data_IF_015828459721
#
_entry.id   IF_015828459721
#
_cell.length_a   1.000
_cell.length_b   1.000
_cell.length_c   1.000
_cell.angle_alpha   90.00
_cell.angle_beta   90.00
_cell.angle_gamma   90.00
#
_symmetry.space_group_name_H-M   'P 1'
#
loop_
_entity.id
_entity.type
_entity.pdbx_description
1 polymer ?
#
# COMPACT_ATOMS: atom_id res chain seq x y z
N UNK A 1 26.22 -46.49 4.63
CA UNK A 1 26.29 -45.15 5.15
C UNK A 1 25.44 -44.70 4.52
N UNK A 2 24.19 -43.57 5.18
CA UNK A 2 23.21 -43.28 4.38
C UNK A 2 23.56 -41.61 4.34
N UNK A 3 24.26 -40.72 3.51
CA UNK A 3 24.42 -39.86 3.51
C UNK A 3 23.12 -39.05 3.80
N UNK A 4 22.99 -37.86 4.85
CA UNK A 4 22.17 -37.10 5.65
C UNK A 4 21.94 -35.65 4.91
N UNK A 5 21.09 -35.58 4.13
CA UNK A 5 20.23 -34.50 2.77
C UNK A 5 20.36 -33.34 4.27
N UNK A 6 21.21 -32.79 4.64
CA UNK A 6 21.36 -31.17 4.92
C UNK A 6 19.77 -30.70 4.53
N UNK A 7 18.98 -30.11 5.27
CA UNK A 7 18.17 -28.89 4.50
C UNK A 7 18.70 -27.71 4.71
N UNK A 8 18.84 -26.95 3.59
CA UNK A 8 19.40 -25.82 3.51
C UNK A 8 18.64 -25.00 4.65
N UNK A 9 19.96 -24.21 5.57
CA UNK A 9 19.81 -23.14 6.52
C UNK A 9 19.21 -22.16 5.62
N UNK A 10 17.72 -21.59 6.33
CA UNK A 10 16.93 -20.34 5.62
C UNK A 10 18.21 -19.00 5.67
N UNK A 11 18.80 -19.24 4.54
CA UNK A 11 19.22 -17.20 4.98
C UNK A 11 18.75 -16.61 5.76
N UNK A 12 19.12 -15.76 7.05
CA UNK A 12 18.72 -14.44 7.04
C UNK A 12 18.70 -13.49 5.60
N UNK A 13 17.35 -13.38 5.51
CA UNK A 13 17.25 -12.16 4.52
C UNK A 13 18.08 -11.17 5.25
N UNK A 14 19.07 -10.99 4.66
CA UNK A 14 19.89 -8.88 5.30
C UNK A 14 19.01 -8.05 5.61
N UNK A 15 19.15 -7.86 6.83
CA UNK A 15 18.65 -7.24 7.26
C UNK A 15 18.61 -5.75 6.59
N UNK A 16 17.12 -5.05 6.34
CA UNK A 16 17.09 -3.43 5.69
C UNK A 16 17.57 -2.76 6.34
N UNK A 17 17.76 -1.28 5.95
CA UNK A 17 18.30 0.26 6.49
C UNK A 17 17.61 0.52 7.41
N UNK A 18 15.87 0.64 7.89
CA UNK A 18 15.41 0.73 8.64
C UNK A 18 15.22 0.04 9.79
N UNK A 19 15.66 -1.64 10.03
CA UNK A 19 15.77 -2.53 10.75
C UNK A 19 17.10 -2.37 11.31
N UNK A 20 18.18 -1.92 10.94
CA UNK A 20 19.27 -1.47 11.88
C UNK A 20 19.50 -0.14 12.62
N UNK A 21 18.62 0.65 11.76
CA UNK A 21 18.22 1.92 12.41
C UNK A 21 17.42 1.82 13.50
N UNK A 22 16.41 1.08 13.95
CA UNK A 22 15.84 0.42 14.65
C UNK A 22 16.63 -0.53 15.47
N UNK A 23 17.36 -1.13 15.63
CA UNK A 23 18.37 -2.12 16.43
C UNK A 23 18.89 -1.11 16.80
N UNK A 24 19.75 -0.09 16.69
CA UNK A 24 20.45 1.01 17.06
C UNK A 24 20.13 1.68 18.34
N UNK A 25 18.83 2.13 17.62
CA UNK A 25 17.80 3.18 18.27
C UNK A 25 17.59 2.32 20.03
N UNK A 26 16.84 1.30 19.60
CA UNK A 26 16.52 0.42 20.84
C UNK A 26 17.63 -0.42 21.91
N UNK A 27 19.06 -0.26 21.40
CA UNK A 27 20.37 -0.89 21.86
C UNK A 27 20.54 -0.21 23.23
N UNK A 28 21.49 -0.53 23.86
CA UNK A 28 21.85 0.23 25.28
C UNK A 28 22.55 1.43 24.49
N UNK A 29 22.40 2.22 25.04
CA UNK A 29 22.58 3.81 24.73
C UNK A 29 21.78 4.69 23.73
N UNK A 30 21.08 3.85 22.97
CA UNK A 30 20.28 4.27 22.03
C UNK A 30 19.09 4.80 22.32
N UNK A 31 18.81 5.75 21.34
CA UNK A 31 17.21 6.69 21.84
C UNK A 31 16.37 5.77 22.48
N UNK A 32 15.76 5.24 21.81
CA UNK A 32 14.97 4.46 22.69
C UNK A 32 14.62 3.28 23.40
N UNK A 33 16.40 2.86 23.82
CA UNK A 33 16.30 2.10 24.93
C UNK A 33 15.17 1.41 25.89
N UNK A 34 15.04 0.32 25.53
CA UNK A 34 14.09 -0.01 26.36
C UNK A 34 12.59 0.41 26.21
N UNK A 35 12.16 0.52 25.12
CA UNK A 35 10.87 1.35 24.39
C UNK A 35 10.27 0.01 23.72
N UNK A 36 9.31 0.36 23.85
CA UNK A 36 8.33 -0.84 22.90
C UNK A 36 7.95 -0.08 21.64
N UNK A 37 8.73 -0.30 20.22
CA UNK A 37 8.62 0.22 19.02
C UNK A 37 7.19 0.53 18.39
N UNK A 38 7.13 1.37 18.19
CA UNK A 38 6.22 2.25 18.26
C UNK A 38 5.85 2.85 17.01
N UNK A 39 5.27 2.28 15.63
CA UNK A 39 4.93 3.22 14.58
C UNK A 39 3.41 2.88 14.11
N UNK A 40 2.78 3.81 12.88
CA UNK A 40 1.69 3.92 12.19
C UNK A 40 1.94 4.47 10.78
N UNK A 41 0.48 3.72 10.69
CA UNK A 41 0.28 4.24 9.17
C UNK A 41 -0.76 4.94 9.03
N UNK A 42 -0.53 6.62 8.46
CA UNK A 42 -1.63 7.14 8.41
C UNK A 42 -1.92 8.02 6.96
N UNK A 43 -3.11 7.02 6.60
CA UNK A 43 -3.84 7.34 5.10
C UNK A 43 -4.25 8.28 5.61
N UNK A 44 -4.61 9.54 3.81
CA UNK A 44 -5.62 10.00 3.98
C UNK A 44 -6.84 9.37 3.67
N UNK A 45 -8.21 9.59 4.15
CA UNK A 45 -9.47 9.02 3.86
C UNK A 45 -10.08 9.66 2.44
N UNK A 46 -9.54 10.04 1.46
CA UNK A 46 -9.72 10.37 0.51
C UNK A 46 -9.62 9.67 -1.05
N UNK A 47 -9.78 8.27 -1.25
CA UNK A 47 -9.86 7.19 -1.61
C UNK A 47 -9.27 5.97 -1.41
N UNK A 48 -9.91 5.28 -2.55
CA UNK A 48 -9.01 3.55 -1.80
C UNK A 48 -7.69 2.74 -1.39
N UNK A 49 -7.97 1.99 -1.23
CA UNK A 49 -6.05 2.10 -0.64
C UNK A 49 -5.77 1.10 -2.18
N UNK A 50 -4.35 1.03 -2.47
CA UNK A 50 -3.77 0.36 -3.49
C UNK A 50 -2.79 0.01 -4.03
N UNK A 51 -2.02 -1.00 -4.30
CA UNK A 51 -0.77 -1.81 -4.17
C UNK A 51 0.57 -0.94 -3.63
N UNK A 52 0.40 0.18 -4.45
CA UNK A 52 1.23 1.35 -3.76
C UNK A 52 1.54 1.28 -2.00
N UNK A 53 0.18 1.14 -1.90
CA UNK A 53 0.00 1.60 0.08
C UNK A 53 0.27 0.45 0.59
N UNK A 54 0.35 -0.90 -0.26
CA UNK A 54 0.50 -2.63 0.55
C UNK A 54 2.18 -2.79 0.92
N UNK A 55 3.19 -1.81 0.13
CA UNK A 55 4.49 -1.86 0.68
C UNK A 55 4.85 -0.84 1.93
N UNK A 56 4.15 0.53 2.07
CA UNK A 56 4.00 1.01 3.70
C UNK A 56 3.06 0.45 4.39
N UNK A 57 2.33 -0.51 4.06
CA UNK A 57 1.68 -1.31 5.21
C UNK A 57 2.25 -2.63 6.19
N UNK A 58 3.09 -2.84 5.18
CA UNK A 58 4.07 -4.18 5.29
C UNK A 58 4.99 -3.66 6.11
N UNK A 59 5.87 -1.84 5.66
CA UNK A 59 7.05 -1.51 6.45
C UNK A 59 6.45 -1.28 7.73
N UNK A 60 5.08 -0.76 7.83
CA UNK A 60 4.73 -0.02 9.33
C UNK A 60 4.50 -0.99 10.10
N UNK A 61 3.13 -1.85 9.88
CA UNK A 61 2.92 -3.03 10.55
C UNK A 61 4.05 -4.27 10.92
N UNK A 62 4.42 -4.40 10.22
CA UNK A 62 5.53 -5.62 9.41
C UNK A 62 6.93 -4.96 10.45
N UNK A 63 7.17 -3.96 10.81
CA UNK A 63 8.17 -3.65 11.20
C UNK A 63 7.38 -3.65 13.18
N UNK A 64 6.45 -3.41 12.92
CA UNK A 64 5.93 -3.56 14.38
C UNK A 64 5.55 -5.01 14.97
N UNK A 65 5.15 -5.86 13.93
CA UNK A 65 5.06 -6.96 14.04
C UNK A 65 6.51 -8.15 14.36
N UNK A 66 8.03 -7.63 13.77
CA UNK A 66 9.05 -8.18 13.89
C UNK A 66 9.97 -7.78 15.39
N UNK A 67 8.98 -7.01 15.89
CA UNK A 67 9.85 -5.96 17.38
C UNK A 67 8.57 -6.54 18.34
N UNK A 68 7.61 -7.40 17.91
CA UNK A 68 6.56 -7.45 19.27
C UNK A 68 6.35 -6.24 19.26
N UNK A 69 5.96 -4.84 18.85
CA UNK A 69 5.96 -3.65 18.86
C UNK A 69 4.35 -3.27 18.56
N UNK A 70 4.25 -2.46 18.47
CA UNK A 70 2.98 -1.48 18.17
C UNK A 70 2.98 -0.80 16.98
N UNK A 71 1.83 -0.81 15.86
CA UNK A 71 1.14 0.03 14.81
C UNK A 71 -0.19 0.89 15.11
N UNK A 72 -0.39 1.83 15.03
CA UNK A 72 -1.66 2.64 15.13
C UNK A 72 -1.97 2.71 13.33
N UNK A 73 -3.43 3.06 13.27
CA UNK A 73 -3.80 3.53 12.08
C UNK A 73 -4.48 4.77 12.27
N UNK A 74 -3.66 5.85 12.02
CA UNK A 74 -4.46 7.05 12.08
C UNK A 74 -4.67 7.61 10.87
N UNK A 75 -6.12 8.02 10.84
CA UNK A 75 -6.54 8.49 9.64
C UNK A 75 -5.87 10.22 9.72
N UNK A 76 -4.95 10.84 8.59
CA UNK A 76 -4.67 12.10 8.14
C UNK A 76 -6.05 12.79 7.81
N UNK A 77 -7.27 12.94 8.48
CA UNK A 77 -7.79 13.82 8.07
C UNK A 77 -8.24 15.47 8.63
N UNK A 78 -6.80 15.81 8.41
CA UNK A 78 -6.15 17.40 8.57
C UNK A 78 -7.00 18.18 7.61
N UNK A 79 -7.67 17.35 6.45
CA UNK A 79 -7.47 18.99 5.30
C UNK A 79 -9.30 18.87 4.71
N UNK A 80 -10.28 19.32 5.32
CA UNK A 80 -11.74 19.19 4.89
C UNK A 80 -12.07 19.33 3.47
N UNK A 81 -11.07 18.86 2.57
CA UNK A 81 -11.93 19.27 1.33
C UNK A 81 -12.28 18.18 0.86
N UNK A 82 -11.68 16.59 1.83
CA UNK A 82 -11.38 15.29 0.63
C UNK A 82 -12.26 14.04 1.26
N UNK A 83 -12.40 14.67 2.39
CA UNK A 83 -12.82 13.01 3.16
C UNK A 83 -13.64 12.79 3.34
N UNK A 84 -14.25 11.48 3.47
CA UNK A 84 -15.64 10.41 3.06
C UNK A 84 -15.63 9.09 4.40
N UNK A 85 -16.47 9.15 4.58
CA UNK A 85 -16.91 7.92 5.28
C UNK A 85 -16.20 6.56 5.07
N UNK A 86 -16.87 6.65 3.93
CA UNK A 86 -16.59 5.33 2.93
C UNK A 86 -15.21 5.35 2.65
N UNK A 87 -14.68 6.07 2.87
CA UNK A 87 -13.08 5.65 2.12
C UNK A 87 -12.15 5.23 3.41
N UNK A 88 -12.62 5.84 5.03
CA UNK A 88 -12.28 4.88 5.91
C UNK A 88 -12.53 3.64 6.53
N UNK A 89 -13.81 3.19 6.18
CA UNK A 89 -14.49 1.92 6.37
C UNK A 89 -13.70 0.96 5.23
N UNK A 90 -13.39 1.48 4.09
CA UNK A 90 -13.10 0.75 3.01
C UNK A 90 -11.12 0.92 3.12
N UNK A 91 -10.56 1.18 3.95
CA UNK A 91 -9.46 1.19 4.47
C UNK A 91 -8.88 0.35 5.60
N UNK A 92 -9.66 0.47 6.48
CA UNK A 92 -9.87 -0.64 7.66
C UNK A 92 -10.37 -1.81 7.14
N UNK A 93 -11.21 -2.38 6.52
CA UNK A 93 -11.26 -3.67 5.84
C UNK A 93 -10.09 -4.07 4.43
N UNK A 94 -9.55 -3.50 3.56
CA UNK A 94 -8.17 -3.79 2.99
C UNK A 94 -6.74 -4.33 4.18
N UNK A 95 -6.68 -3.57 5.07
CA UNK A 95 -5.68 -3.27 5.89
C UNK A 95 -6.16 -4.85 7.03
N UNK A 96 -7.25 -5.12 7.15
CA UNK A 96 -7.58 -6.35 8.01
C UNK A 96 -7.61 -7.57 6.86
N UNK A 97 -8.01 -7.42 5.44
CA UNK A 97 -7.81 -8.37 4.49
C UNK A 97 -6.47 -8.93 4.61
N UNK A 98 -5.68 -8.17 4.49
CA UNK A 98 -3.90 -8.45 4.49
C UNK A 98 -3.31 -9.10 5.97
N UNK A 99 -4.25 -8.82 6.40
CA UNK A 99 -3.81 -9.49 8.01
C UNK A 99 -3.04 -8.63 8.74
N UNK A 100 -3.19 -7.31 8.73
CA UNK A 100 -2.92 -6.49 9.67
C UNK A 100 -3.78 -6.25 10.43
N UNK A 101 -3.76 -5.99 12.13
CA UNK A 101 -4.42 -5.16 13.10
C UNK A 101 -4.21 -4.15 13.66
N UNK A 102 -4.52 -3.38 14.07
CA UNK A 102 -4.08 -2.03 14.96
C UNK A 102 -5.05 -1.86 16.31
N UNK A 103 -5.86 -3.25 16.71
CA UNK A 103 -6.64 -3.25 17.79
C UNK A 103 -7.50 -2.07 17.99
N UNK A 104 -6.94 -1.35 19.27
CA UNK A 104 -7.94 -0.47 20.19
C UNK A 104 -7.45 0.88 19.67
N UNK A 105 -5.82 1.12 19.11
CA UNK A 105 -5.16 2.28 18.23
C UNK A 105 -5.35 2.73 17.48
N UNK A 106 -6.75 3.59 16.78
CA UNK A 106 -7.40 3.83 15.69
C UNK A 106 -7.87 5.27 16.47
N UNK A 107 -7.10 6.33 15.53
CA UNK A 107 -7.40 7.80 15.70
C UNK A 107 -7.33 8.46 14.27
N UNK A 108 -7.80 9.60 14.75
CA UNK A 108 -8.04 10.72 13.74
C UNK A 108 -7.09 11.91 13.91
N UNK A 109 -6.55 12.31 12.89
CA UNK A 109 -5.34 13.50 12.92
C UNK A 109 -6.91 14.45 13.55
N UNK A 110 -7.66 14.68 12.89
CA UNK A 110 -8.66 15.82 13.26
C UNK A 110 -9.29 15.52 15.12
N UNK A 111 -8.80 15.06 15.45
CA UNK A 111 -9.04 14.63 17.21
C UNK A 111 -7.72 15.56 18.20
N UNK A 112 -6.94 16.03 17.25
CA UNK A 112 -5.73 16.67 17.56
C UNK A 112 -5.70 18.30 17.93
N UNK A 113 -6.61 18.57 17.01
CA UNK A 113 -6.71 20.14 16.22
C UNK A 113 -6.65 20.82 17.15
N UNK A 114 -7.02 20.81 18.88
CA UNK A 114 -7.08 21.69 20.10
C UNK A 114 -5.59 21.38 20.68
N UNK A 115 -4.64 20.32 20.27
CA UNK A 115 -3.37 20.43 21.31
C UNK A 115 -2.78 21.22 19.99
N UNK A 116 -2.76 20.83 17.80
CA UNK A 116 -2.31 21.64 17.38
C UNK A 116 -1.92 23.76 17.91
N UNK A 117 -3.09 23.71 17.96
CA UNK A 117 -3.79 24.91 18.48
C UNK A 117 -3.00 25.57 19.51
N UNK A 118 -3.26 24.74 20.72
CA UNK A 118 -1.92 25.25 21.64
C UNK A 118 -0.79 24.79 21.41
N UNK A 119 -0.33 24.83 20.61
CA UNK A 119 1.36 24.32 20.25
C UNK A 119 1.76 25.22 19.16
N UNK A 120 0.96 25.47 18.55
CA UNK A 120 1.07 26.91 17.47
C UNK A 120 0.75 28.71 18.14
N UNK A 121 -0.16 28.09 19.17
CA UNK A 121 0.04 29.53 20.04
C UNK A 121 1.73 29.59 21.00
N UNK A 122 1.43 28.59 21.70
CA UNK A 122 3.19 28.48 22.22
C UNK A 122 4.43 28.68 21.24
N UNK A 123 4.29 28.26 20.23
CA UNK A 123 5.47 29.05 19.21
C UNK A 123 5.29 30.47 19.02
N UNK A 124 4.21 31.19 18.85
CA UNK A 124 4.00 32.47 18.40
C UNK A 124 4.48 33.08 19.76
N UNK A 125 3.83 32.32 21.57
CA UNK A 125 4.77 33.12 22.62
C UNK A 125 6.02 33.13 23.09
N UNK A 126 6.91 31.89 22.29
CA UNK A 126 8.43 31.91 21.75
C UNK A 126 8.87 32.69 20.81
N UNK A 127 8.28 33.67 19.84
CA UNK A 127 8.87 34.27 19.10
C UNK A 127 9.30 33.43 17.72
N UNK A 128 8.99 32.23 17.62
CA UNK A 128 9.20 31.26 16.80
C UNK A 128 8.30 30.65 15.90
N UNK A 129 6.72 31.71 15.74
CA UNK A 129 6.02 31.57 14.62
C UNK A 129 5.43 33.14 14.52
N UNK A 130 4.60 33.76 13.27
CA UNK A 130 4.22 35.02 13.19
C UNK A 130 3.24 34.75 12.27
N UNK A 131 2.05 35.78 12.47
CA UNK A 131 1.18 35.63 11.31
C UNK A 131 1.42 36.77 10.18
N UNK A 132 1.12 36.23 8.79
CA UNK A 132 1.39 36.76 7.47
C UNK A 132 0.53 37.11 7.02
N UNK A 133 0.30 37.97 6.28
CA UNK A 133 -0.75 38.54 5.85
C UNK A 133 -0.52 38.65 4.09
N UNK A 134 0.48 38.10 3.69
CA UNK A 134 0.89 37.63 2.02
C UNK A 134 -0.68 37.01 1.74
N UNK A 135 -0.40 37.46 0.45
CA UNK A 135 -2.14 36.61 -0.36
C UNK A 135 -0.34 35.85 -1.22
N UNK A 136 -1.28 34.50 -1.66
CA UNK A 136 -0.83 33.57 -2.28
C UNK A 136 0.36 33.35 -3.16
N UNK A 137 0.08 34.67 -3.91
CA UNK A 137 0.70 35.16 -5.51
C UNK A 137 1.82 36.00 -5.21
N UNK A 138 1.39 37.02 -3.69
CA UNK A 138 2.81 37.79 -3.11
C UNK A 138 3.97 36.40 -2.44
N UNK A 139 3.09 35.50 -1.71
CA UNK A 139 3.75 34.56 -1.34
C UNK A 139 4.40 33.87 -2.19
N UNK A 140 4.39 33.26 -3.30
CA UNK A 140 5.15 32.69 -4.57
C UNK A 140 6.20 33.70 -5.01
N UNK A 141 5.59 35.50 -5.23
CA UNK A 141 6.85 35.88 -5.81
C UNK A 141 7.94 36.31 -4.60
N UNK A 142 7.96 36.15 -3.14
CA UNK A 142 8.48 36.24 -2.18
C UNK A 142 9.16 34.95 -1.42
N UNK A 143 9.07 34.29 -2.05
CA UNK A 143 9.67 33.15 -1.27
C UNK A 143 11.01 32.50 -2.31
N UNK A 144 11.59 33.39 -2.50
CA UNK A 144 12.74 33.52 -3.37
C UNK A 144 13.39 32.04 -4.42
N UNK A 145 14.39 31.98 -4.73
CA UNK A 145 15.06 31.26 -5.45
C UNK A 145 16.36 30.72 -5.22
N UNK A 146 17.13 29.35 -5.60
CA UNK A 146 18.09 28.44 -5.36
C UNK A 146 19.85 29.94 -5.44
N UNK A 147 19.84 30.57 -3.98
CA UNK A 147 20.77 31.38 -3.81
C UNK A 147 19.81 32.83 -3.66
N UNK A 148 19.02 33.02 -3.58
CA UNK A 148 18.05 34.05 -3.45
C UNK A 148 17.05 34.37 -2.09
N UNK A 149 17.28 34.70 -1.23
CA UNK A 149 16.45 34.72 0.23
C UNK A 149 15.07 34.68 -0.26
N UNK A 150 14.53 34.03 0.42
CA UNK A 150 12.81 34.35 0.60
C UNK A 150 12.67 36.21 1.60
N UNK A 151 11.65 36.79 1.14
CA UNK A 151 10.95 37.78 1.93
C UNK A 151 9.79 37.54 2.62
N UNK A 152 9.46 37.89 3.56
CA UNK A 152 8.95 38.43 4.77
C UNK A 152 8.55 39.43 5.49
N UNK A 153 7.44 39.98 4.95
CA UNK A 153 7.43 41.36 5.10
C UNK A 153 6.48 41.78 7.09
N UNK A 154 6.29 40.47 7.08
CA UNK A 154 5.49 40.13 8.81
C UNK A 154 6.51 39.92 9.63
N UNK A 155 7.66 39.05 8.86
CA UNK A 155 8.70 38.42 9.72
C UNK A 155 8.70 38.82 11.69
N UNK A 156 8.67 40.13 11.30
CA UNK A 156 9.45 41.04 12.69
C UNK A 156 8.25 41.39 13.55
N UNK A 157 6.74 41.36 13.23
CA UNK A 157 5.62 41.52 13.18
C UNK A 157 6.04 41.21 15.67
N UNK A 158 5.06 41.69 16.07
CA UNK A 158 5.32 42.07 17.53
C UNK A 158 4.02 40.68 18.33
N UNK A 159 4.88 40.06 19.37
CA UNK A 159 4.19 38.64 19.92
C UNK A 159 2.75 38.62 19.42
N UNK A 160 2.49 40.00 20.65
CA UNK A 160 1.08 40.22 21.00
C UNK A 160 0.08 40.34 19.85
N UNK A 161 0.67 41.03 18.56
CA UNK A 161 -0.09 41.40 17.43
C UNK A 161 -0.43 39.64 16.80
N UNK A 162 0.52 39.24 16.80
CA UNK A 162 0.24 38.00 16.33
C UNK A 162 -0.48 36.70 17.03
N UNK A 163 -0.37 36.39 18.26
CA UNK A 163 -1.66 36.25 19.06
C UNK A 163 -3.01 37.23 18.87
N UNK A 164 -2.85 38.06 18.58
CA UNK A 164 -4.80 39.06 18.50
C UNK A 164 -5.04 38.27 17.22
N UNK A 165 -3.97 38.10 16.23
CA UNK A 165 -4.22 37.99 14.60
C UNK A 165 -4.92 36.40 14.46
N UNK A 166 -4.10 35.63 15.57
CA UNK A 166 -4.35 34.47 15.22
C UNK A 166 -5.90 33.68 16.27
N UNK A 167 -6.03 34.29 17.46
CA UNK A 167 -7.12 34.00 17.67
C UNK A 167 -8.30 34.84 16.73
N UNK A 168 -8.05 35.56 16.51
CA UNK A 168 -9.55 36.08 15.36
C UNK A 168 -9.41 35.48 14.32
N UNK A 169 -8.04 34.91 13.87
CA UNK A 169 -8.20 33.58 12.46
C UNK A 169 -8.97 32.56 13.12
N UNK A 170 -8.97 32.08 14.23
CA UNK A 170 -9.83 30.98 15.32
C UNK A 170 -11.38 31.43 15.03
N UNK A 171 -11.66 32.29 15.19
CA UNK A 171 -12.86 32.96 15.62
C UNK A 171 -13.68 33.11 14.09
N UNK A 172 -12.92 33.02 13.25
CA UNK A 172 -13.15 33.27 11.45
C UNK A 172 -13.56 34.46 11.47
N UNK A 173 -13.21 35.45 11.71
CA UNK A 173 -12.93 36.95 11.21
C UNK A 173 -12.53 37.50 10.21
N UNK A 174 -11.52 36.29 8.82
CA UNK A 174 -10.92 36.54 7.75
C UNK A 174 -11.42 35.14 6.75
N UNK A 175 -11.15 36.09 5.38
CA UNK A 175 -11.70 35.15 4.75
C UNK A 175 -10.64 34.04 4.32
N UNK A 176 -10.66 32.94 3.68
CA UNK A 176 -10.26 32.01 3.18
C UNK A 176 -8.67 33.38 2.51
N UNK A 177 -7.25 32.57 2.54
CA UNK A 177 -6.32 33.13 2.21
C UNK A 177 -5.95 34.57 2.39
N UNK A 178 -6.59 35.11 3.42
CA UNK A 178 -5.99 36.48 3.81
C UNK A 178 -5.08 36.47 4.80
N UNK A 179 -4.87 35.36 5.13
CA UNK A 179 -3.61 35.26 6.41
C UNK A 179 -3.57 34.03 6.61
N UNK A 180 -1.85 33.74 6.82
CA UNK A 180 -1.29 32.06 7.33
C UNK A 180 -0.20 32.08 8.79
N UNK A 181 -0.43 30.93 9.26
CA UNK A 181 1.00 31.41 10.45
C UNK A 181 1.60 30.99 9.69
N UNK A 182 2.89 30.97 10.34
CA UNK A 182 4.42 31.16 9.80
C UNK A 182 5.62 30.64 10.77
N UNK A 183 6.09 29.19 10.60
CA UNK A 183 7.15 29.40 11.66
C UNK A 183 8.11 30.24 11.04
N UNK A 184 8.83 30.61 12.32
CA UNK A 184 10.31 31.45 12.31
C UNK A 184 11.21 30.79 12.24
N UNK A 185 11.47 30.49 11.16
CA UNK A 185 13.06 29.42 10.90
C UNK A 185 14.58 30.31 10.18
N UNK A 186 14.18 30.34 9.00
CA UNK A 186 14.93 30.76 8.16
C UNK A 186 15.24 31.11 6.40
N UNK A 187 14.85 32.17 6.22
CA UNK A 187 14.49 32.80 4.94
C UNK A 187 15.57 32.41 4.00
N UNK A 188 16.91 32.34 4.34
CA UNK A 188 18.06 31.98 3.48
C UNK A 188 18.42 30.68 3.13
N UNK A 189 17.72 29.59 3.88
CA UNK A 189 17.62 28.51 3.57
C UNK A 189 17.53 27.76 2.23
N UNK A 190 18.62 26.53 2.36
CA UNK A 190 18.87 25.64 0.64
C UNK A 190 17.67 25.16 1.09
N UNK A 191 16.87 24.99 1.69
CA UNK A 191 16.06 23.59 1.67
C UNK A 191 14.79 24.52 2.17
N UNK A 192 13.37 24.90 0.60
CA UNK A 192 12.50 25.81 0.85
C UNK A 192 11.55 25.22 1.94
N UNK A 193 11.43 24.15 2.38
CA UNK A 193 10.67 23.69 3.64
C UNK A 193 10.85 24.45 5.21
N UNK A 194 12.28 24.95 5.43
CA UNK A 194 12.33 25.48 6.09
C UNK A 194 13.07 27.38 5.87
N UNK A 195 12.10 27.52 4.68
CA UNK A 195 11.75 29.31 4.72
C UNK A 195 10.93 29.58 5.08
N UNK A 196 10.99 29.46 6.15
CA UNK A 196 9.64 29.88 7.32
C UNK A 196 8.01 29.59 6.71
N UNK A 197 8.11 28.25 7.05
CA UNK A 197 7.01 27.77 5.98
C UNK A 197 5.70 27.78 6.53
N UNK A 198 4.77 27.77 6.00
CA UNK A 198 2.94 28.00 6.45
C UNK A 198 3.07 27.09 7.22
N UNK A 199 2.50 27.08 8.51
CA UNK A 199 2.01 25.87 9.59
C UNK A 199 0.15 25.92 9.66
N UNK A 200 -0.17 27.35 9.46
CA UNK A 200 -1.56 27.31 9.89
C UNK A 200 -2.35 28.18 8.54
N UNK A 201 -3.17 27.46 8.19
CA UNK A 201 -4.38 28.39 6.73
C UNK A 201 -5.46 28.67 7.20
N UNK A 202 -6.33 29.48 6.47
CA UNK A 202 -8.08 29.48 6.77
C UNK A 202 -8.65 29.03 5.95
N UNK A 203 -9.94 28.13 6.13
CA UNK A 203 -10.56 26.97 5.56
C UNK A 203 -11.77 27.52 5.89
N UNK A 204 -12.35 28.06 5.38
CA UNK A 204 -14.17 28.10 5.76
C UNK A 204 -14.76 26.80 5.06
N UNK A 205 -14.42 25.73 5.57
CA UNK A 205 -15.00 24.72 4.96
C UNK A 205 -16.05 23.75 6.25
N UNK A 206 -16.61 23.04 5.92
CA UNK A 206 -16.93 22.08 6.98
C UNK A 206 -16.12 20.65 7.34
N UNK A 207 -15.88 19.98 8.42
CA UNK A 207 -15.10 19.33 8.00
C UNK A 207 -15.76 17.98 8.79
N UNK A 208 -15.72 16.84 7.93
CA UNK A 208 -16.40 15.30 8.05
C UNK A 208 -16.70 15.18 9.56
N UNK A 209 -15.98 15.19 10.31
CA UNK A 209 -16.03 15.05 12.09
C UNK A 209 -16.13 16.22 12.53
N UNK A 210 -15.14 16.95 12.42
CA UNK A 210 -15.80 18.54 13.37
C UNK A 210 -16.45 19.61 13.08
N UNK A 211 -17.34 19.16 11.96
CA UNK A 211 -18.16 20.53 11.61
C UNK A 211 -17.82 21.37 11.22
N UNK A 212 -18.39 22.68 11.65
CA UNK A 212 -18.01 23.79 11.40
C UNK A 212 -17.07 24.91 13.10
N UNK A 213 -16.38 23.79 13.71
CA UNK A 213 -16.10 24.05 14.89
C UNK A 213 -14.61 24.72 14.39
N UNK A 214 -13.95 24.23 13.30
CA UNK A 214 -12.80 24.98 12.88
C UNK A 214 -12.58 25.61 11.22
N UNK A 215 -12.21 26.70 11.55
CA UNK A 215 -12.17 27.19 10.23
C UNK A 215 -10.10 27.82 9.87
N UNK A 216 -9.51 27.16 10.94
CA UNK A 216 -8.58 27.34 10.82
C UNK A 216 -7.48 25.88 10.45
N UNK A 217 -7.00 25.05 9.79
CA UNK A 217 -6.02 23.72 9.91
C UNK A 217 -4.66 23.66 10.12
N UNK A 218 -4.09 23.05 10.66
CA UNK A 218 -3.09 23.03 10.31
C UNK A 218 -2.29 22.21 9.23
N UNK A 219 -1.39 22.43 9.13
CA UNK A 219 -0.72 22.40 7.71
C UNK A 219 -0.19 20.81 8.08
N UNK A 220 -0.11 19.80 7.02
CA UNK A 220 0.67 17.98 7.76
C UNK A 220 1.93 18.61 8.07
N UNK A 221 3.03 19.36 7.73
CA UNK A 221 4.54 19.37 8.25
C UNK A 221 4.40 19.99 9.75
N UNK A 222 3.17 19.89 9.94
CA UNK A 222 3.15 20.85 11.60
C UNK A 222 2.47 19.65 12.38
N UNK A 223 1.36 19.20 12.08
CA UNK A 223 0.39 18.53 12.57
C UNK A 223 1.23 16.84 12.54
N UNK A 224 1.49 16.33 11.74
CA UNK A 224 2.18 14.99 11.57
C UNK A 224 3.37 14.87 12.84
N UNK A 225 4.13 15.71 13.14
CA UNK A 225 5.09 15.30 14.26
C UNK A 225 4.42 15.57 16.00
N UNK A 226 3.70 16.44 15.65
CA UNK A 226 2.48 17.06 17.17
C UNK A 226 2.02 15.50 17.29
N UNK A 227 1.55 14.96 16.76
CA UNK A 227 0.66 13.70 16.53
C UNK A 227 1.49 12.31 16.78
N UNK A 228 2.38 12.26 15.94
CA UNK A 228 3.00 11.59 16.11
C UNK A 228 3.57 10.95 18.00
N UNK A 229 4.29 12.42 18.34
CA UNK A 229 5.01 12.64 19.72
C UNK A 229 3.81 12.02 21.21
N UNK A 230 2.38 12.51 20.45
CA UNK A 230 1.21 12.35 21.30
C UNK A 230 1.13 11.33 21.29
N UNK A 231 1.15 10.11 20.10
CA UNK A 231 0.26 8.62 20.54
C UNK A 231 1.62 7.90 21.26
N UNK A 232 2.99 8.31 21.19
CA UNK A 232 4.11 7.81 21.39
C UNK A 232 4.63 7.18 20.69
N UNK A 233 5.01 7.74 19.25
CA UNK A 233 5.55 6.63 18.11
C UNK A 233 7.00 6.90 18.02
N UNK A 234 8.01 5.88 18.38
CA UNK A 234 8.83 5.97 18.54
C UNK A 234 9.81 6.10 16.75
N UNK A 235 9.70 5.58 16.30
CA UNK A 235 9.78 5.19 14.37
C UNK A 235 8.60 5.99 13.80
N UNK A 236 9.03 7.12 13.05
CA UNK A 236 7.92 7.58 12.46
C UNK A 236 8.47 7.40 10.85
N UNK A 237 8.01 6.00 10.46
CA UNK A 237 7.86 5.91 8.65
C UNK A 237 7.51 6.38 7.48
N UNK A 238 8.17 7.13 6.13
CA UNK A 238 7.29 7.50 5.53
C UNK A 238 8.00 7.45 4.35
N UNK A 239 7.55 7.99 3.28
CA UNK A 239 8.30 7.66 1.81
C UNK A 239 9.28 8.90 1.77
N UNK A 240 10.18 8.41 0.38
CA UNK A 240 11.31 9.49 -0.04
C UNK A 240 10.92 10.73 0.06
N UNK A 241 9.74 11.42 -0.60
CA UNK A 241 9.23 12.72 -0.81
C UNK A 241 9.29 13.57 0.78
N UNK A 242 9.30 13.11 1.77
CA UNK A 242 9.07 13.82 2.89
C UNK A 242 10.56 13.53 3.49
N UNK A 243 11.65 13.38 2.79
CA UNK A 243 12.95 13.80 3.53
C UNK A 243 13.36 14.85 3.53
N UNK A 244 13.03 15.61 2.54
CA UNK A 244 13.22 17.51 2.42
C UNK A 244 12.59 17.87 3.81
N UNK A 245 11.61 17.26 4.30
CA UNK A 245 10.50 17.77 5.43
C UNK A 245 10.88 17.38 6.39
N UNK A 246 12.03 16.26 6.69
CA UNK A 246 12.42 16.04 7.80
C UNK A 246 13.20 17.06 8.79
N UNK A 247 14.22 17.93 8.63
CA UNK A 247 14.52 19.10 9.23
C UNK A 247 13.39 19.58 9.88
N UNK A 248 11.89 19.73 9.16
CA UNK A 248 10.96 20.84 9.44
C UNK A 248 10.27 19.78 10.76
N UNK A 249 9.82 18.75 10.34
CA UNK A 249 9.58 18.23 11.30
C UNK A 249 10.67 17.55 12.82
N UNK A 250 11.94 18.03 12.57
CA UNK A 250 12.67 17.86 13.90
C UNK A 250 12.29 19.22 14.17
N UNK A 251 12.74 20.23 13.48
CA UNK A 251 12.22 21.44 13.99
C UNK A 251 10.97 21.70 15.11
N UNK A 252 9.93 20.82 14.95
CA UNK A 252 8.64 20.77 15.55
C UNK A 252 8.91 20.02 16.83
N UNK A 253 9.50 19.38 16.58
CA UNK A 253 9.69 18.19 17.82
C UNK A 253 10.60 19.15 18.93
N UNK A 254 11.82 19.83 18.44
CA UNK A 254 12.28 20.51 19.28
C UNK A 254 12.21 21.38 20.02
N UNK A 255 10.74 22.41 19.67
CA UNK A 255 10.31 23.84 19.91
C UNK A 255 9.36 23.31 20.23
N UNK A 256 7.82 22.46 20.44
CA UNK A 256 6.89 22.29 20.81
C UNK A 256 7.36 21.96 21.94
N UNK A 257 5.86 21.80 22.95
CA UNK A 257 6.41 20.79 24.41
C UNK A 257 5.61 19.26 24.20
N UNK A 258 6.07 18.62 23.94
CA UNK A 258 6.02 17.47 23.06
C UNK A 258 6.15 16.21 24.28
N UNK A 259 5.20 14.99 24.67
CA UNK A 259 5.69 13.74 25.40
C UNK A 259 6.44 12.90 24.87
N UNK A 260 6.92 12.82 23.77
CA UNK A 260 8.14 12.23 22.37
C UNK A 260 8.73 12.92 21.50
N UNK A 261 9.72 12.13 21.58
CA UNK A 261 10.56 12.47 20.27
C UNK A 261 10.79 11.33 19.32
N UNK A 262 9.88 11.54 18.56
CA UNK A 262 9.83 10.08 17.50
C UNK A 262 11.27 10.68 16.42
N UNK A 263 11.38 9.39 15.81
CA UNK A 263 12.56 9.47 14.66
C UNK A 263 11.89 9.49 13.38
N UNK A 264 12.19 10.18 12.13
CA UNK A 264 11.78 10.12 10.97
C UNK A 264 12.47 9.54 10.17
N UNK A 265 11.76 8.58 9.70
CA UNK A 265 12.68 7.39 8.38
C UNK A 265 12.42 7.00 7.18
N UNK A 266 12.44 7.84 6.38
CA UNK A 266 11.98 7.20 4.73
C UNK A 266 12.79 6.32 4.23
N UNK A 267 12.19 5.96 3.01
CA UNK A 267 11.88 4.99 1.95
C UNK A 267 11.37 5.22 0.79
N UNK A 268 12.50 4.10 0.06
CA UNK A 268 11.01 4.11 -1.45
C UNK A 268 10.18 3.84 -2.01
N UNK A 269 9.25 5.05 -2.24
CA UNK A 269 7.51 4.26 -2.78
C UNK A 269 7.73 3.23 -3.88
N UNK A 270 6.78 2.46 -3.58
CA UNK A 270 6.63 1.19 -4.19
C UNK A 270 6.63 1.60 -6.13
N UNK A 271 7.79 1.78 -7.08
CA UNK A 271 7.41 1.90 -8.58
C UNK A 271 7.01 0.70 -9.35
N UNK A 272 5.83 0.40 -10.00
CA UNK A 272 5.03 -0.64 -10.65
C UNK A 272 4.98 -0.29 -12.04
N UNK A 273 5.59 -1.34 -12.76
CA UNK A 273 5.25 -1.20 -14.74
C UNK A 273 3.83 -1.15 -14.92
N UNK A 274 3.79 -0.70 -15.93
CA UNK A 274 2.07 -1.13 -16.25
C UNK A 274 0.75 -0.51 -15.16
N UNK A 275 1.23 -0.19 -14.17
CA UNK A 275 0.44 0.43 -13.51
C UNK A 275 0.22 1.82 -12.90
N UNK A 276 -1.22 2.26 -13.29
CA UNK A 276 -1.69 3.69 -12.72
C UNK A 276 -1.73 3.74 -11.40
N UNK A 277 -0.84 4.28 -10.26
CA UNK A 277 -1.24 4.58 -8.80
C UNK A 277 -1.18 5.64 -8.13
N UNK A 278 -1.65 6.53 -9.27
CA UNK A 278 -2.46 8.32 -9.11
C UNK A 278 -3.59 8.29 -8.54
N UNK A 279 -4.13 8.16 -7.54
CA UNK A 279 -5.40 8.33 -6.93
C UNK A 279 -6.45 9.15 -7.94
N UNK A 280 -5.71 10.71 -8.13
CA UNK A 280 -6.77 11.55 -9.19
C UNK A 280 -6.83 10.60 -10.08
N UNK A 281 -5.91 10.24 -11.13
CA UNK A 281 -6.32 9.23 -12.31
C UNK A 281 -7.00 7.89 -12.22
N UNK A 282 -7.26 7.40 -11.11
CA UNK A 282 -8.09 6.36 -10.74
C UNK A 282 -9.43 6.91 -10.15
N UNK A 283 -9.73 7.99 -9.52
CA UNK A 283 -10.53 8.65 -9.29
C UNK A 283 -11.36 9.20 -10.92
N UNK A 284 -10.48 9.57 -11.60
CA UNK A 284 -10.98 9.90 -13.16
C UNK A 284 -11.66 8.75 -14.07
N UNK A 285 -10.87 7.58 -14.09
CA UNK A 285 -11.72 6.65 -14.27
C UNK A 285 -12.81 5.89 -13.72
N UNK A 286 -13.58 6.04 -12.58
CA UNK A 286 -14.43 5.76 -12.01
C UNK A 286 -15.37 6.80 -12.30
N UNK A 287 -15.22 7.94 -12.25
CA UNK A 287 -15.88 9.32 -12.30
C UNK A 287 -16.81 9.19 -13.66
N UNK A 288 -15.61 8.93 -14.93
CA UNK A 288 -15.82 8.84 -16.27
C UNK A 288 -16.27 7.94 -16.54
N UNK A 289 -16.72 6.94 -15.57
CA UNK A 289 -17.26 4.95 -16.11
C UNK A 289 -16.64 4.45 -16.85
N UNK A 290 -14.95 4.73 -17.21
CA UNK A 290 -14.57 3.74 -17.77
C UNK A 290 -14.00 2.57 -17.16
N UNK A 291 -14.51 2.30 -15.71
CA UNK A 291 -14.65 1.14 -15.02
C UNK A 291 -15.65 1.15 -14.16
N UNK A 292 -16.54 -0.14 -13.77
CA UNK A 292 -17.25 -0.12 -13.33
C UNK A 292 -17.28 0.44 -11.64
N UNK A 293 -15.97 0.22 -11.01
CA UNK A 293 -16.13 0.94 -10.04
C UNK A 293 -14.79 0.94 -9.46
N UNK A 294 -14.75 1.56 -7.85
CA UNK A 294 -13.16 1.52 -7.10
C UNK A 294 -12.82 -0.33 -7.46
N UNK A 295 -13.59 -1.27 -7.07
CA UNK A 295 -13.08 -2.59 -6.75
C UNK A 295 -13.48 -3.40 -8.34
N UNK A 296 -13.43 -2.93 -9.31
CA UNK A 296 -13.67 -3.28 -10.91
C UNK A 296 -11.85 -4.45 -10.99
N UNK A 297 -11.92 -5.35 -11.36
CA UNK A 297 -10.33 -5.90 -11.73
C UNK A 297 -9.59 -5.52 -12.30
N UNK A 298 -9.98 -4.47 -13.24
CA UNK A 298 -8.87 -3.85 -13.75
C UNK A 298 -8.11 -2.65 -12.98
N UNK A 299 -8.59 -2.62 -12.10
CA UNK A 299 -8.19 -1.20 -11.10
C UNK A 299 -6.96 -2.08 -9.92
N UNK A 300 -5.61 -1.72 -9.73
CA UNK A 300 -4.55 -1.77 -9.17
C UNK A 300 -4.73 -1.74 -7.53
N UNK A 301 -6.52 -1.17 -6.97
CA UNK A 301 -6.89 -1.09 -5.44
C UNK A 301 -6.70 -2.62 -4.42
N UNK A 302 -6.67 -2.45 -3.70
CA UNK A 302 -6.76 -3.96 -3.00
C UNK A 302 -7.69 -4.27 -2.90
N UNK A 303 -9.20 -3.96 -3.27
CA UNK A 303 -10.50 -4.42 -3.25
C UNK A 303 -10.86 -4.49 -5.20
N UNK A 304 -10.18 -4.13 -5.53
CA UNK A 304 -9.98 -4.52 -7.24
C UNK A 304 -8.99 -5.75 -7.35
N UNK A 305 -8.17 -5.74 -6.77
CA UNK A 305 -7.07 -7.15 -6.75
C UNK A 305 -7.66 -8.01 -6.59
N UNK A 306 -8.31 -7.99 -4.79
CA UNK A 306 -9.24 -9.17 -4.28
C UNK A 306 -9.97 -9.53 -5.24
N UNK A 307 -11.00 -8.74 -5.64
CA UNK A 307 -11.67 -9.13 -6.53
C UNK A 307 -11.25 -9.88 -7.54
N UNK A 308 -10.27 -9.53 -8.21
CA UNK A 308 -9.08 -10.15 -9.11
C UNK A 308 -8.93 -11.50 -9.10
N UNK A 309 -8.73 -12.35 -7.59
CA UNK A 309 -8.24 -13.16 -7.29
C UNK A 309 -6.84 -13.30 -6.36
N UNK A 310 -6.44 -12.18 -6.13
CA UNK A 310 -5.68 -11.73 -5.37
C UNK A 310 -5.51 -12.28 -3.94
N UNK A 311 -4.52 -12.93 -3.34
CA UNK A 311 -4.73 -13.50 -1.78
C UNK A 311 -3.67 -11.98 -1.13
N UNK A 312 -4.56 -11.96 0.09
CA UNK A 312 -3.49 -11.76 0.89
C UNK A 312 -2.24 -11.76 1.08
N UNK A 313 -1.82 -12.94 1.26
CA UNK A 313 -0.50 -13.65 1.34
C UNK A 313 0.33 -13.30 0.12
N UNK A 314 -0.38 -13.35 -0.99
CA UNK A 314 0.77 -13.50 -2.27
C UNK A 314 1.23 -11.77 -2.56
N UNK A 315 0.22 -10.94 -1.78
CA UNK A 315 0.56 -9.60 -1.92
C UNK A 315 1.79 -9.12 -0.73
N UNK A 316 1.61 -10.06 0.62
CA UNK A 316 2.47 -9.54 1.70
C UNK A 316 3.90 -10.45 1.09
N UNK A 317 4.13 -11.67 0.28
CA UNK A 317 5.14 -12.09 -0.56
C UNK A 317 5.63 -11.32 -0.73
N UNK A 318 5.05 -10.45 -2.39
CA UNK A 318 5.85 -9.64 -2.69
C UNK A 318 6.19 -8.53 -2.26
N UNK A 319 5.71 -7.84 -1.21
CA UNK A 319 6.00 -6.93 -1.01
C UNK A 319 7.03 -7.14 0.28
N UNK A 320 7.33 -8.38 0.73
CA UNK A 320 8.69 -8.52 1.49
C UNK A 320 9.80 -9.08 0.51
N UNK A 321 9.35 -9.11 -0.89
CA UNK A 321 10.78 -9.58 -1.52
C UNK A 321 11.06 -8.91 -2.42
N UNK A 322 10.21 -7.78 -2.61
CA UNK A 322 10.68 -6.39 -3.46
C UNK A 322 11.66 -5.55 -1.85
N UNK A 323 11.52 -6.05 -1.00
CA UNK A 323 12.57 -4.93 -0.07
C UNK A 323 11.93 -3.50 0.87
N UNK A 324 13.24 -3.06 1.16
CA UNK A 324 13.38 -1.92 1.37
C UNK A 324 14.47 -1.27 1.15
N UNK A 325 14.20 -0.03 0.29
CA UNK A 325 15.32 1.11 -0.70
C UNK A 325 15.32 2.60 -0.06
N UNK A 326 16.38 3.01 -0.44
CA UNK A 326 16.68 4.14 -0.07
C UNK A 326 16.37 4.62 -1.84
N UNK A 327 16.54 4.41 -2.80
CA UNK A 327 16.29 4.78 -3.91
C UNK A 327 15.06 4.39 -4.31
N UNK A 328 14.50 5.05 -5.58
CA UNK A 328 13.19 4.60 -6.20
C UNK A 328 13.81 3.64 -7.29
N UNK A 329 12.96 2.50 -7.05
CA UNK A 329 13.10 1.11 -8.40
C UNK A 329 11.25 1.11 -9.12
N UNK A 330 11.55 0.67 -9.80
CA UNK A 330 10.42 0.18 -10.75
C UNK A 330 10.20 -1.39 -10.58
N UNK A 331 9.56 -1.90 -10.32
CA UNK A 331 9.22 -3.63 -10.27
C UNK A 331 8.23 -3.79 -11.54
N UNK A 332 8.73 -5.07 -12.49
CA UNK A 332 7.57 -5.73 -13.27
C UNK A 332 6.97 -5.92 -12.23
N UNK A 333 5.80 -5.65 -13.29
CA UNK A 333 4.22 -6.20 -12.99
C UNK A 333 4.16 -7.80 -13.08
N UNK A 334 4.96 -8.55 -13.91
CA UNK A 334 5.06 -9.69 -13.90
C UNK A 334 5.39 -10.29 -12.43
N UNK A 335 6.35 -9.74 -11.89
CA UNK A 335 6.26 -10.36 -10.60
C UNK A 335 5.37 -10.33 -9.72
N UNK A 336 4.64 -9.30 -9.68
CA UNK A 336 3.51 -9.07 -8.65
C UNK A 336 2.53 -10.76 -9.14
N UNK A 337 2.32 -11.03 -10.38
CA UNK A 337 1.79 -12.05 -11.13
C UNK A 337 2.42 -13.22 -10.54
N UNK A 338 3.70 -13.52 -10.56
CA UNK A 338 4.45 -14.89 -10.40
C UNK A 338 4.28 -14.75 -8.64
N UNK A 339 4.40 -13.80 -8.10
CA UNK A 339 3.98 -14.12 -6.35
C UNK A 339 2.79 -14.82 -5.91
N UNK A 340 1.34 -14.39 -6.94
CA UNK A 340 0.26 -14.51 -6.95
C UNK A 340 0.00 -16.34 -7.51
N UNK A 341 0.97 -16.34 -8.80
CA UNK A 341 0.64 -18.23 -8.98
C UNK A 341 1.68 -18.87 -8.35
N UNK A 342 2.82 -18.62 -7.51
CA UNK A 342 3.06 -19.28 -6.21
C UNK A 342 1.92 -19.89 -4.90
N UNK A 343 1.67 -18.74 -4.86
CA UNK A 343 0.64 -18.93 -3.42
C UNK A 343 -0.94 -19.50 -3.78
N UNK A 344 -1.36 -19.31 -5.31
CA UNK A 344 -1.85 -20.10 -5.89
C UNK A 344 -2.10 -21.50 -6.28
N UNK A 345 -0.72 -22.16 -6.81
CA UNK A 345 -0.12 -23.12 -6.86
C UNK A 345 -0.07 -24.05 -5.29
N UNK A 346 0.14 -23.29 -4.56
CA UNK A 346 0.50 -24.11 -3.43
C UNK A 346 -0.84 -24.26 -2.59
N UNK A 347 -1.82 -23.22 -2.97
CA UNK A 347 -3.23 -22.96 -1.79
C UNK A 347 -4.53 -23.52 -2.38
N UNK A 348 -4.75 -23.42 -3.77
CA UNK A 348 -5.79 -23.45 -4.43
C UNK A 348 -6.14 -24.63 -5.17
N UNK A 349 -7.53 -25.02 -4.80
CA UNK A 349 -7.91 -25.70 -5.72
C UNK A 349 -7.95 -26.36 -6.35
N UNK A 350 -7.66 -27.53 -7.59
CA UNK A 350 -7.31 -27.50 -8.94
C UNK A 350 -8.55 -28.11 -9.88
N UNK A 351 -9.54 -27.33 -10.16
CA UNK A 351 -10.56 -27.91 -11.33
C UNK A 351 -9.87 -28.11 -12.57
N UNK A 352 -10.38 -29.25 -13.02
CA UNK A 352 -9.90 -29.51 -14.29
C UNK A 352 -10.94 -28.75 -15.26
N UNK A 353 -10.96 -27.82 -16.21
CA UNK A 353 -12.21 -27.63 -17.03
C UNK A 353 -11.55 -28.06 -18.76
N UNK A 354 -12.79 -28.04 -19.83
CA UNK A 354 -12.84 -28.41 -20.93
C UNK A 354 -13.54 -27.19 -21.78
N UNK A 355 -12.82 -26.17 -22.10
CA UNK A 355 -13.51 -25.32 -22.96
C UNK A 355 -13.72 -25.14 -24.01
N UNK A 356 -13.60 -26.09 -25.34
CA UNK A 356 -13.55 -26.08 -26.20
C UNK A 356 -13.10 -27.65 -26.74
N UNK A 357 -14.25 -28.51 -25.82
CA UNK A 357 -14.58 -29.99 -26.51
C UNK A 357 -14.66 -30.71 -27.46
N UNK A 358 -13.29 -31.34 -27.56
CA UNK A 358 -13.36 -32.23 -28.38
C UNK A 358 -13.82 -34.03 -28.05
N UNK A 359 -14.63 -34.55 -28.91
CA UNK A 359 -14.91 -35.98 -28.50
C UNK A 359 -13.31 -36.77 -29.11
N UNK A 360 -13.15 -37.65 -28.00
CA UNK A 360 -11.68 -38.88 -27.85
C UNK A 360 -12.41 -40.00 -27.76
N UNK A 361 -12.16 -41.13 -28.71
CA UNK A 361 -12.86 -42.54 -28.85
C UNK A 361 -11.69 -43.10 -28.56
N UNK A 362 -11.64 -44.02 -27.56
CA UNK A 362 -10.83 -45.10 -27.49
C UNK A 362 -11.24 -46.28 -28.19
N UNK A 363 -10.48 -46.62 -28.96
CA UNK A 363 -11.41 -47.74 -30.13
C UNK A 363 -10.89 -49.21 -29.34
N UNK A 364 -10.27 -49.39 -28.89
CA UNK A 364 -9.66 -50.50 -28.19
C UNK A 364 -9.99 -50.87 -26.55
N UNK A 365 -10.78 -49.70 -26.37
CA UNK A 365 -11.89 -50.07 -24.64
C UNK A 365 -13.08 -50.45 -25.01
N UNK A 366 -13.49 -51.26 -24.27
CA UNK A 366 -14.98 -51.53 -24.48
C UNK A 366 -16.11 -50.69 -24.11
N UNK A 367 -16.73 -51.09 -25.03
CA UNK A 367 -18.36 -50.09 -25.10
C UNK A 367 -19.35 -50.58 -24.00
N UNK A 368 -19.57 -49.53 -23.28
CA UNK A 368 -20.10 -49.56 -21.98
C UNK A 368 -19.76 -49.38 -20.82
N UNK A 369 -18.43 -49.59 -20.76
CA UNK A 369 -17.57 -49.99 -19.72
C UNK A 369 -17.32 -49.13 -19.30
N UNK A 370 -16.95 -48.75 -18.14
CA UNK A 370 -16.20 -47.95 -17.15
C UNK A 370 -15.37 -48.04 -16.18
N UNK A 371 -14.48 -47.57 -15.44
CA UNK A 371 -13.62 -47.57 -14.57
C UNK A 371 -13.37 -46.21 -13.85
N UNK A 372 -13.37 -46.55 -12.83
CA UNK A 372 -12.72 -45.00 -11.85
C UNK A 372 -11.16 -45.03 -11.17
N UNK A 373 -10.50 -43.81 -11.45
CA UNK A 373 -9.27 -43.95 -11.02
C UNK A 373 -9.26 -43.03 -9.94
N UNK A 374 -8.30 -42.97 -9.13
CA UNK A 374 -8.03 -41.78 -7.90
C UNK A 374 -6.96 -41.00 -8.25
N UNK A 375 -6.86 -40.17 -8.17
CA UNK A 375 -6.08 -39.12 -8.52
C UNK A 375 -5.65 -37.91 -7.20
N UNK A 376 -4.67 -37.23 -7.21
CA UNK A 376 -4.34 -36.23 -6.10
C UNK A 376 -4.86 -34.99 -6.41
N UNK A 377 -5.18 -34.40 -5.51
CA UNK A 377 -5.54 -32.88 -5.42
C UNK A 377 -4.29 -32.18 -6.20
N UNK A 378 -3.53 -32.13 -5.03
CA UNK A 378 -2.56 -31.73 -5.43
C UNK A 378 -1.18 -32.49 -5.88
N UNK A 379 -0.46 -32.54 -6.72
CA UNK A 379 0.95 -33.47 -6.92
C UNK A 379 1.74 -33.16 -6.10
N UNK A 380 1.85 -31.70 -5.64
CA UNK A 380 2.78 -31.18 -4.77
C UNK A 380 2.33 -31.20 -3.37
N UNK A 381 1.13 -31.75 -2.94
CA UNK A 381 0.81 -31.24 -1.24
C UNK A 381 0.05 -32.95 -1.29
N UNK A 382 0.03 -34.24 -1.00
CA UNK A 382 -0.38 -35.00 -0.93
C UNK A 382 -1.29 -34.69 0.18
N UNK A 383 -0.88 -34.02 1.55
CA UNK A 383 -2.06 -33.73 2.70
C UNK A 383 -3.62 -33.38 1.99
N UNK A 384 -3.55 -32.53 0.61
CA UNK A 384 -4.63 -31.93 0.03
C UNK A 384 -6.01 -32.99 -0.23
N UNK A 385 -5.26 -34.33 -0.17
CA UNK A 385 -6.37 -35.46 -0.54
C UNK A 385 -6.43 -35.99 -1.95
N UNK A 386 -7.26 -36.85 -2.52
CA UNK A 386 -7.65 -37.39 -3.68
C UNK A 386 -8.94 -37.34 -4.04
N UNK A 387 -9.12 -37.33 -4.85
CA UNK A 387 -10.32 -37.38 -5.80
C UNK A 387 -10.71 -38.68 -7.03
N UNK A 388 -11.91 -39.26 -7.11
CA UNK A 388 -12.18 -40.20 -7.94
C UNK A 388 -12.34 -39.23 -9.59
N UNK A 389 -11.82 -39.68 -10.65
CA UNK A 389 -12.27 -39.82 -12.26
C UNK A 389 -12.64 -40.81 -12.96
N UNK A 390 -13.76 -40.70 -13.51
CA UNK A 390 -14.01 -41.67 -14.29
C UNK A 390 -13.63 -41.89 -15.66
N UNK A 391 -12.82 -42.95 -15.77
CA UNK A 391 -12.74 -43.48 -17.48
C UNK A 391 -13.81 -44.51 -18.46
N UNK A 392 -13.94 -43.94 -19.40
CA UNK A 392 -14.85 -44.54 -20.34
C UNK A 392 -14.25 -44.83 -21.62
N UNK A 393 -14.99 -45.36 -22.91
CA UNK A 393 -14.79 -45.25 -23.77
C UNK A 393 -14.70 -44.19 -24.69
N UNK A 394 -15.53 -43.01 -24.76
CA UNK A 394 -15.96 -41.69 -24.81
C UNK A 394 -15.47 -40.71 -23.64
N UNK A 395 -14.77 -39.66 -24.16
CA UNK A 395 -14.09 -38.64 -23.34
C UNK A 395 -13.96 -37.44 -24.17
N UNK A 396 -13.88 -36.33 -23.19
CA UNK A 396 -13.63 -35.20 -23.72
C UNK A 396 -11.96 -34.84 -23.55
N UNK A 397 -11.26 -33.75 -24.61
CA UNK A 397 -10.24 -32.96 -24.28
C UNK A 397 -10.36 -31.69 -24.33
N UNK A 398 -9.32 -31.28 -24.83
CA UNK A 398 -9.43 -29.99 -25.10
C UNK A 398 -9.32 -30.03 -26.59
N UNK A 399 -9.78 -28.70 -27.97
CA UNK A 399 -8.97 -28.66 -28.80
C UNK A 399 -7.91 -28.09 -28.99
N UNK A 400 -6.77 -27.93 -28.02
CA UNK A 400 -5.52 -28.02 -28.35
C UNK A 400 -4.64 -29.11 -27.67
N UNK A 401 -5.27 -30.18 -27.01
CA UNK A 401 -4.85 -31.15 -26.96
C UNK A 401 -4.35 -32.38 -28.21
N UNK A 402 -5.38 -32.07 -29.45
CA UNK A 402 -4.91 -32.96 -30.50
C UNK A 402 -4.58 -31.86 -31.73
N UNK A 403 -3.39 -32.25 -32.54
CA UNK A 403 -3.39 -31.53 -33.38
C UNK A 403 -3.06 -32.28 -34.98
N UNK A 404 -3.60 -31.96 -36.04
CA UNK A 404 -3.45 -32.87 -37.25
C UNK A 404 -1.66 -32.72 -37.75
N UNK A 405 -1.66 -31.26 -37.82
CA UNK A 405 -0.20 -30.66 -38.28
C UNK A 405 0.28 -30.30 -37.35
N UNK A 406 1.52 -30.86 -35.52
CA UNK A 406 2.10 -30.02 -35.32
C UNK A 406 2.74 -29.35 -35.49
N UNK A 407 3.37 -28.14 -34.56
CA UNK A 407 4.10 -27.21 -34.65
C UNK A 407 5.50 -27.86 -33.65
N UNK A 408 6.53 -27.34 -34.20
CA UNK A 408 7.78 -27.61 -33.61
C UNK A 408 7.50 -27.66 -31.67
N UNK A 409 8.07 -28.99 -31.27
CA UNK A 409 7.72 -28.92 -29.70
C UNK A 409 6.77 -29.70 -28.87
N UNK A 410 5.48 -29.46 -29.78
CA UNK A 410 4.31 -29.95 -29.48
C UNK A 410 3.94 -31.26 -28.79
N UNK A 411 4.16 -32.08 -27.84
CA UNK A 411 4.16 -32.95 -27.39
C UNK A 411 2.61 -33.87 -26.87
N UNK A 412 1.37 -33.42 -27.58
CA UNK A 412 -0.21 -33.89 -26.92
C UNK A 412 -0.12 -34.68 -28.13
N UNK A 413 -1.53 -35.17 -28.54
CA UNK A 413 -1.91 -36.40 -29.67
C UNK A 413 -2.01 -35.43 -30.98
N UNK A 414 -1.16 -36.57 -31.77
CA UNK A 414 -0.99 -36.03 -33.31
C UNK A 414 -1.10 -37.31 -34.29
N UNK A 415 -1.32 -37.27 -35.51
CA UNK A 415 -1.13 -38.31 -36.20
C UNK A 415 0.44 -39.07 -36.21
N UNK A 416 0.41 -40.24 -36.08
CA UNK A 416 1.84 -40.54 -35.79
C UNK A 416 2.56 -40.62 -34.91
N UNK A 417 2.12 -39.71 -34.04
CA UNK A 417 2.67 -39.23 -32.85
C UNK A 417 3.04 -40.03 -31.44
N UNK A 418 3.63 -39.70 -30.42
CA UNK A 418 4.33 -40.54 -29.34
C UNK A 418 3.03 -40.54 -28.59
N UNK A 419 2.87 -41.88 -27.82
CA UNK A 419 1.68 -42.04 -26.71
C UNK A 419 1.85 -40.38 -25.66
N UNK A 420 0.47 -40.21 -25.26
CA UNK A 420 0.17 -39.32 -24.46
C UNK A 420 -0.67 -39.97 -23.47
N UNK A 421 -0.22 -39.59 -21.99
CA UNK A 421 -0.91 -40.08 -20.60
C UNK A 421 -2.50 -39.27 -20.25
N UNK A 422 -2.96 -39.80 -20.60
CA UNK A 422 -4.42 -39.09 -20.12
C UNK A 422 -4.20 -39.09 -18.33
N UNK A 423 -4.78 -38.15 -17.63
CA UNK A 423 -4.34 -37.36 -16.53
C UNK A 423 -5.48 -39.00 -16.02
N UNK A 424 -4.47 -39.50 -14.94
CA UNK A 424 -4.45 -40.16 -13.94
C UNK A 424 -5.01 -41.68 -14.30
N UNK A 425 -5.04 -41.95 -15.54
CA UNK A 425 -5.51 -42.39 -16.68
C UNK A 425 -4.35 -43.29 -17.88
N UNK A 426 -4.69 -43.99 -18.88
CA UNK A 426 -3.96 -44.88 -19.61
C UNK A 426 -3.00 -44.20 -20.46
N UNK A 427 -1.99 -44.24 -21.22
CA UNK A 427 -1.49 -43.68 -22.18
C UNK A 427 -2.18 -43.94 -23.46
N UNK A 428 -2.32 -42.68 -24.23
CA UNK A 428 -3.27 -43.35 -25.43
C UNK A 428 -2.54 -42.74 -27.01
N UNK A 429 -2.52 -43.22 -27.86
CA UNK A 429 -2.00 -43.09 -29.28
C UNK A 429 -3.01 -42.57 -30.50
N UNK A 430 -2.71 -41.49 -31.54
CA UNK A 430 -3.77 -41.78 -32.00
C UNK A 430 -3.54 -42.31 -32.98
N UNK A 431 -4.89 -43.39 -33.50
CA UNK A 431 -4.74 -44.33 -34.67
C UNK A 431 -5.52 -44.23 -36.41
N UNK A 432 -6.13 -42.83 -36.23
CA UNK A 432 -7.24 -42.81 -37.14
C UNK A 432 -7.93 -41.16 -37.16
N UNK A 433 -7.76 -40.65 -38.37
CA UNK A 433 -8.97 -39.75 -38.31
C UNK A 433 -10.35 -40.17 -38.82
N UNK A 434 -11.24 -39.73 -37.87
CA UNK A 434 -12.66 -39.59 -38.02
C UNK A 434 -13.48 -38.12 -37.84
N UNK A 435 -14.10 -37.98 -38.60
CA UNK A 435 -14.48 -36.35 -38.52
C UNK A 435 -15.23 -36.29 -37.01
N UNK A 436 -15.11 -34.69 -36.28
CA UNK A 436 -15.07 -34.33 -35.48
C UNK A 436 -16.06 -33.93 -35.03
N UNK A 437 -17.00 -34.78 -34.04
CA UNK A 437 -18.59 -34.14 -33.47
C UNK A 437 -18.09 -32.82 -32.46
N UNK A 438 -18.48 -31.89 -32.86
CA UNK A 438 -18.19 -30.57 -31.59
C UNK A 438 -19.24 -30.87 -30.76
N UNK A 439 -19.43 -30.31 -29.30
CA UNK A 439 -19.96 -30.68 -27.97
C UNK A 439 -21.72 -29.41 -29.03
N UNK A 440 -21.18 -28.48 -29.50
CA UNK A 440 -22.06 -27.43 -30.18
C UNK A 440 -23.48 -28.24 -30.67
N UNK A 441 -23.01 -29.75 -31.09
CA UNK A 441 -24.44 -29.98 -31.65
C UNK A 441 -24.72 -30.96 -30.64
N UNK A 442 -24.86 -31.10 -29.63
CA UNK A 442 -25.80 -31.97 -28.35
C UNK A 442 -26.53 -30.65 -27.67
#
# INVERSE_FOLDING_TARGET
MAEEIKTPETEESGKNFILNFIDEDIAEGGQFQGMTVHTRFPPEPNGYLHIGHCKALTIDFGTAEKYNGLCNLRMDDTNPTKEDEEFVEAIKQDIHWLGFDWGDRFFYGSDYFEEDYRQAVLLIKKGLAYVCQLTPEEFKQNRGDIGIPAVSPYRDRPVEESLDLFSRMRAGEFPNGAMTLRAKIDLTSGNFNMRDPVIYRINHMSHHRQGNKWCIYPMYDFAHPIQDALEGITHSLCSLEFEAHRPLYNWVIDHCELPARPRQIEFARLGIDHTVMSKRKLRKLVEEHYVSGWDDPRMPTLCGLRRRGYTAASIRNFCERIGVAKSPNVIEYGFLEHCLREDLNANAERTMAVLHPVKLTVTNYPEGQSETFTVENNPTDPAQGTHEITFSRHLWIEEDDFMEVPVPKYKRLTPNGPECRLKGAYPVSYTHLRAHETAANL
#
